data_IF_046325305803
#
_entry.id   IF_046325305803
#
_cell.length_a   1.000
_cell.length_b   1.000
_cell.length_c   1.000
_cell.angle_alpha   90.00
_cell.angle_beta   90.00
_cell.angle_gamma   90.00
#
_symmetry.space_group_name_H-M   'P 1'
#
loop_
_entity.id
_entity.type
_entity.pdbx_description
1 polymer ?
#
# COMPACT_ATOMS: atom_id res chain seq x y z
N UNK A 1 0.21 4.36 -7.11
CA UNK A 1 1.46 4.10 -7.54
C UNK A 1 1.81 5.23 -8.31
N UNK A 2 1.95 5.73 -9.39
CA UNK A 2 2.59 6.34 -10.44
C UNK A 2 2.84 7.96 -9.78
N UNK A 3 1.32 8.81 -8.81
CA UNK A 3 2.00 9.42 -7.99
C UNK A 3 3.23 9.46 -7.15
N UNK A 4 3.16 8.10 -6.48
CA UNK A 4 4.51 7.88 -5.72
C UNK A 4 5.58 8.08 -6.42
N UNK A 5 5.97 7.43 -7.71
CA UNK A 5 7.14 7.24 -8.54
C UNK A 5 7.77 8.30 -9.11
N UNK A 6 6.97 9.23 -8.99
CA UNK A 6 7.34 10.68 -9.38
C UNK A 6 8.53 11.50 -8.59
N UNK A 7 8.94 11.39 -7.42
CA UNK A 7 9.94 11.42 -6.66
C UNK A 7 10.68 10.99 -6.33
N UNK A 8 10.99 9.35 -6.74
CA UNK A 8 11.19 8.48 -6.30
C UNK A 8 12.54 7.58 -7.19
N UNK A 9 13.85 7.92 -6.63
CA UNK A 9 14.59 6.85 -7.30
C UNK A 9 14.12 5.09 -7.62
N UNK A 10 13.87 4.23 -6.44
CA UNK A 10 13.57 3.07 -6.38
C UNK A 10 11.53 3.34 -6.59
N UNK A 11 11.25 2.24 -7.91
CA UNK A 11 10.34 2.46 -8.39
C UNK A 11 9.17 1.61 -7.56
N UNK A 12 7.76 2.04 -7.04
CA UNK A 12 6.85 0.38 -6.38
C UNK A 12 6.65 -0.24 -7.70
N UNK A 13 7.15 -1.40 -7.58
CA UNK A 13 7.12 -2.59 -8.38
C UNK A 13 5.52 -3.11 -9.14
N UNK A 14 5.30 -3.20 -9.66
CA UNK A 14 3.89 -4.33 -9.98
C UNK A 14 3.78 -5.32 -8.72
N UNK A 15 4.47 -5.86 -8.45
CA UNK A 15 5.02 -6.78 -7.86
C UNK A 15 4.09 -6.16 -6.38
N UNK A 16 4.91 -5.38 -6.48
CA UNK A 16 4.46 -4.36 -4.12
C UNK A 16 2.91 -4.08 -4.95
N UNK A 17 2.21 -3.47 -5.40
CA UNK A 17 1.01 -3.07 -5.72
C UNK A 17 0.04 -4.08 -5.45
N UNK A 18 0.65 -5.74 -6.42
CA UNK A 18 -0.20 -6.43 -5.79
C UNK A 18 -0.27 -7.07 -4.35
N UNK A 19 1.07 -7.05 -3.95
CA UNK A 19 1.24 -7.54 -2.83
C UNK A 19 0.04 -6.41 -1.77
N UNK A 20 0.30 -5.44 -2.35
CA UNK A 20 -0.64 -4.53 -1.11
C UNK A 20 -2.02 -4.86 -1.10
N UNK A 21 -2.46 -4.88 -2.69
CA UNK A 21 -4.11 -5.16 -3.19
C UNK A 21 -4.18 -6.36 -2.26
N UNK A 22 -3.53 -7.45 -2.02
CA UNK A 22 -3.85 -8.94 -1.51
C UNK A 22 -3.28 -8.32 0.03
N UNK A 23 -3.11 -7.68 0.88
CA UNK A 23 -3.34 -7.54 2.19
C UNK A 23 -4.53 -6.62 2.53
N UNK A 24 -5.18 -5.69 1.92
CA UNK A 24 -6.18 -4.96 1.63
C UNK A 24 -7.15 -6.13 1.44
N UNK A 25 -7.42 -7.02 0.55
CA UNK A 25 -8.47 -8.09 0.47
C UNK A 25 -8.34 -8.65 2.07
N UNK A 26 -6.99 -9.46 2.39
CA UNK A 26 -7.02 -10.15 3.47
C UNK A 26 -7.80 -9.24 4.44
N UNK A 27 -7.03 -7.83 4.88
CA UNK A 27 -8.15 -7.00 5.35
C UNK A 27 -9.54 -7.14 6.06
N UNK A 28 -9.60 -6.64 4.61
CA UNK A 28 -11.22 -6.68 4.54
C UNK A 28 -12.36 -8.44 4.37
N UNK A 29 -11.80 -9.03 4.80
CA UNK A 29 -11.84 -10.67 5.10
C UNK A 29 -12.94 -10.05 6.32
N UNK A 30 -11.93 -9.46 7.01
CA UNK A 30 -12.05 -9.42 8.67
C UNK A 30 -12.71 -8.33 8.86
N UNK A 31 -12.86 -7.03 8.58
CA UNK A 31 -13.33 -5.63 8.82
C UNK A 31 -14.14 -5.60 8.06
N UNK A 32 -15.02 -4.23 8.22
CA UNK A 32 -16.03 -3.70 7.38
C UNK A 32 -15.55 -2.65 6.21
N UNK A 33 -15.75 -2.34 5.34
CA UNK A 33 -15.74 -1.11 4.42
C UNK A 33 -16.31 0.22 5.32
N UNK A 34 -17.37 0.13 6.41
CA UNK A 34 -17.93 0.68 6.69
C UNK A 34 -17.43 1.47 8.25
N UNK A 35 -16.48 0.40 9.04
CA UNK A 35 -15.68 0.94 9.77
C UNK A 35 -13.96 1.64 9.55
N UNK A 36 -13.79 1.27 8.13
CA UNK A 36 -12.61 1.47 7.69
C UNK A 36 -12.82 1.98 6.44
N UNK A 37 -12.36 3.11 6.15
CA UNK A 37 -11.89 3.68 4.86
C UNK A 37 -11.18 3.30 3.82
N UNK A 38 -11.60 2.85 2.66
CA UNK A 38 -10.64 1.67 1.44
C UNK A 38 -9.39 2.60 1.72
N UNK A 39 -9.56 3.94 1.27
CA UNK A 39 -8.18 4.75 1.28
C UNK A 39 -7.20 4.71 2.39
N UNK A 40 -7.69 4.66 3.35
CA UNK A 40 -6.49 4.57 4.08
C UNK A 40 -6.01 3.47 4.34
N UNK A 41 -6.73 2.41 4.32
CA UNK A 41 -6.02 0.91 4.48
C UNK A 41 -5.09 0.92 3.43
N UNK A 42 -5.53 1.85 1.83
CA UNK A 42 -5.07 0.89 1.21
C UNK A 42 -3.90 2.03 1.14
N UNK A 43 -3.50 3.07 1.65
CA UNK A 43 -2.00 3.60 1.57
C UNK A 43 -1.58 3.03 2.91
N UNK A 44 -2.08 2.28 3.87
CA UNK A 44 -1.33 1.65 4.66
C UNK A 44 -0.69 0.37 4.35
N UNK A 45 -1.48 -0.51 3.68
CA UNK A 45 -1.18 -1.70 2.74
C UNK A 45 0.41 -1.43 1.88
N UNK A 46 0.07 -0.15 0.63
CA UNK A 46 0.77 0.27 0.09
C UNK A 46 2.26 0.39 1.35
N UNK A 47 2.42 1.15 2.15
CA UNK A 47 3.53 1.34 2.60
C UNK A 47 3.80 0.10 3.68
N UNK A 48 3.46 -0.55 3.82
CA UNK A 48 3.87 -1.77 4.21
C UNK A 48 4.83 -3.12 3.31
N UNK A 49 3.69 -2.89 1.95
CA UNK A 49 4.11 -4.23 1.02
C UNK A 49 5.50 -2.98 0.41
N UNK A 50 5.27 -1.91 0.75
CA UNK A 50 6.67 -1.31 0.14
C UNK A 50 7.99 -1.56 0.96
N UNK A 51 7.66 -1.49 2.58
CA UNK A 51 8.99 -2.41 3.29
C UNK A 51 9.05 -3.34 3.01
N UNK A 52 8.24 -4.66 2.71
CA UNK A 52 8.50 -6.11 2.28
C UNK A 52 9.18 -6.31 1.40
N UNK A 53 8.79 -5.65 -0.01
CA UNK A 53 9.15 -6.08 -1.29
C UNK A 53 9.95 -4.75 -1.70
N UNK A 54 10.98 -4.56 -0.75
CA UNK A 54 12.38 -4.07 -0.87
C UNK A 54 12.17 -2.64 -1.80
N UNK A 55 11.08 -1.91 -2.04
CA UNK A 55 10.75 -0.74 -2.61
C UNK A 55 10.06 0.20 -1.31
N UNK A 56 11.09 0.77 -0.56
CA UNK A 56 10.15 1.34 0.57
C UNK A 56 9.87 3.07 0.11
N UNK A 57 9.14 3.94 0.90
CA UNK A 57 8.54 5.18 1.18
C UNK A 57 8.65 5.67 2.13
N UNK A 58 9.31 6.90 1.87
CA UNK A 58 9.19 8.07 3.26
C UNK A 58 7.66 8.17 3.66
N UNK A 59 7.12 8.11 4.78
CA UNK A 59 5.83 8.48 5.40
C UNK A 59 5.45 9.50 4.82
N UNK A 60 5.79 10.67 4.82
CA UNK A 60 5.57 11.71 4.42
C UNK A 60 5.25 12.17 3.59
N UNK A 61 6.04 11.56 2.45
CA UNK A 61 5.50 11.39 1.45
C UNK A 61 4.15 10.36 0.87
N UNK A 62 4.01 9.41 1.47
CA UNK A 62 3.02 8.67 0.98
C UNK A 62 1.94 9.41 1.96
N UNK A 63 2.02 10.07 3.27
CA UNK A 63 1.20 10.72 3.98
C UNK A 63 0.61 12.13 2.75
N UNK A 64 1.59 12.66 2.28
CA UNK A 64 0.83 14.01 1.00
C UNK A 64 -0.09 13.50 -0.38
N UNK A 65 0.54 12.55 -0.51
CA UNK A 65 -0.09 11.96 -2.06
C UNK A 65 -1.09 11.29 -1.45
N UNK A 66 -1.32 10.37 -0.44
CA UNK A 66 -2.74 10.06 0.32
C UNK A 66 -3.98 11.10 0.13
N UNK A 67 -3.13 12.18 1.28
CA UNK A 67 -4.17 13.36 1.53
C UNK A 67 -4.78 14.14 -0.10
N UNK A 68 -3.79 14.28 -0.72
CA UNK A 68 -4.46 14.87 -2.24
C UNK A 68 -5.13 14.26 -2.80
N UNK A 69 -5.09 12.56 -2.44
CA UNK A 69 -6.49 11.57 -2.89
C UNK A 69 -7.35 11.75 -2.65
N UNK A 70 -7.47 11.43 -0.98
CA UNK A 70 -8.45 11.90 -0.09
C UNK A 70 -9.26 12.92 -0.15
N UNK A 71 -8.75 14.30 -0.31
CA UNK A 71 -9.12 15.52 0.14
C UNK A 71 -8.86 16.49 -1.05
N UNK A 72 -9.15 16.48 -2.70
CA UNK A 72 -9.18 16.86 -3.56
C UNK A 72 -9.52 18.00 -3.41
N UNK A 73 -10.13 18.70 -2.51
CA UNK A 73 -10.22 20.32 -2.54
C UNK A 73 -9.58 20.84 -1.44
N UNK A 74 -8.67 20.37 -0.55
CA UNK A 74 -7.94 21.02 0.34
C UNK A 74 -6.58 20.14 0.19
N UNK A 75 -5.76 19.77 -0.92
CA UNK A 75 -4.72 19.37 -0.92
C UNK A 75 -3.58 19.41 -0.23
N UNK A 76 -3.28 21.00 0.19
CA UNK A 76 -2.21 21.75 1.33
C UNK A 76 -2.56 21.28 2.40
N UNK A 77 -1.33 20.49 3.13
CA UNK A 77 -1.25 19.50 4.46
C UNK A 77 -0.02 20.59 5.18
N UNK A 78 -1.25 21.22 6.60
CA UNK A 78 0.08 21.87 7.37
C UNK A 78 0.60 20.45 8.26
N UNK A 79 1.95 21.53 9.19
CA UNK A 79 2.47 20.03 9.48
C UNK A 79 1.88 19.28 10.78
N UNK A 80 0.83 20.45 11.29
CA UNK A 80 0.13 19.54 12.56
C UNK A 80 -0.82 18.47 12.04
N UNK A 81 -1.62 18.87 10.81
CA UNK A 81 -2.17 17.37 10.46
C UNK A 81 -1.47 16.73 9.73
N UNK A 82 -0.18 16.67 9.42
CA UNK A 82 0.90 15.87 8.58
C UNK A 82 1.20 14.78 9.50
N UNK A 83 1.45 15.32 11.03
CA UNK A 83 1.55 14.51 12.06
C UNK A 83 0.61 13.77 12.37
N UNK A 84 -0.76 14.34 12.75
CA UNK A 84 -1.65 13.48 12.78
C UNK A 84 -1.82 12.15 11.98
N UNK A 85 -1.86 12.67 10.68
CA UNK A 85 -1.76 11.52 9.47
C UNK A 85 -1.22 10.81 9.07
N UNK A 86 0.35 11.31 9.27
CA UNK A 86 1.03 9.95 9.70
C UNK A 86 0.73 8.85 10.83
N UNK A 87 0.67 9.74 11.87
CA UNK A 87 0.09 8.53 13.13
C UNK A 87 -0.89 7.76 12.86
N UNK A 88 -2.23 8.07 12.10
CA UNK A 88 -2.95 7.43 11.61
C UNK A 88 -2.86 6.28 10.36
N UNK A 89 -1.75 6.54 9.51
CA UNK A 89 -1.11 5.90 8.53
C UNK A 89 -0.65 4.37 9.33
N UNK A 90 0.29 4.60 10.34
CA UNK A 90 1.18 3.97 11.34
C UNK A 90 0.22 3.37 11.90
N UNK A 91 -0.84 3.54 12.47
CA UNK A 91 -1.50 2.81 13.53
C UNK A 91 -2.23 1.67 12.14
N UNK A 92 -2.89 2.57 11.29
CA UNK A 92 -3.28 1.48 10.27
C UNK A 92 -2.82 0.42 9.33
N UNK A 93 -1.81 0.46 9.51
CA UNK A 93 -0.28 -0.41 9.01
C UNK A 93 0.04 -1.61 10.05
N UNK A 94 -0.30 -1.15 11.83
CA UNK A 94 0.08 -2.15 12.72
C UNK A 94 -1.49 -2.87 12.37
N UNK A 95 -2.22 -2.35 12.47
CA UNK A 95 -3.87 -2.83 12.76
C UNK A 95 -3.89 -4.33 11.13
N UNK A 96 -3.39 -3.74 10.03
CA UNK A 96 -2.99 -4.40 8.81
C UNK A 96 -2.29 -6.11 9.22
N UNK A 97 -1.11 -5.41 9.91
CA UNK A 97 -0.22 -6.51 9.82
C UNK A 97 -0.64 -7.87 10.82
N UNK A 98 -1.19 -7.14 11.88
CA UNK A 98 -2.01 -7.96 13.23
C UNK A 98 -3.49 -8.69 12.35
N UNK A 99 -4.03 -7.99 11.72
CA UNK A 99 -5.05 -8.63 10.35
C UNK A 99 -4.94 -9.81 10.00
N UNK A 100 -3.51 -9.72 9.17
CA UNK A 100 -3.27 -10.72 8.14
C UNK A 100 -2.10 -11.53 9.21
N UNK A 101 -1.86 -11.87 10.06
CA UNK A 101 -1.15 -12.58 11.37
C UNK A 101 0.30 -12.29 10.94
N UNK A 102 0.70 -11.09 10.47
CA UNK A 102 1.68 -11.05 10.00
C UNK A 102 2.42 -11.88 8.76
N UNK A 103 1.47 -12.40 8.10
CA UNK A 103 1.84 -12.96 6.68
C UNK A 103 1.85 -12.34 5.64
N UNK A 104 2.94 -11.44 5.45
CA UNK A 104 3.55 -10.84 4.38
C UNK A 104 3.63 -11.61 2.99
N UNK A 105 4.10 -13.03 3.06
CA UNK A 105 3.48 -13.90 1.86
C UNK A 105 2.77 -13.42 0.81
N UNK A 106 3.27 -13.40 -0.06
CA UNK A 106 1.99 -13.13 -0.78
C UNK A 106 2.02 -14.00 -1.95
N UNK A 107 1.37 -15.41 -2.30
CA UNK A 107 1.74 -15.42 -3.67
C UNK A 107 0.79 -14.84 -4.67
N UNK A 108 1.73 -14.25 -5.84
CA UNK A 108 1.23 -13.55 -6.81
C UNK A 108 1.14 -14.40 -8.17
N UNK A 109 -0.09 -14.63 -9.06
CA UNK A 109 -0.33 -15.42 -9.94
C UNK A 109 1.10 -15.08 -11.48
N UNK A 110 0.78 -14.06 -11.23
CA UNK A 110 2.07 -12.82 -11.98
C UNK A 110 3.48 -14.09 -12.42
N UNK A 111 4.23 -14.37 -11.53
CA UNK A 111 5.80 -15.82 -12.57
C UNK A 111 5.35 -16.69 -12.59
N UNK A 112 3.91 -17.46 -12.05
CA UNK A 112 3.82 -18.72 -12.61
C UNK A 112 3.12 -19.27 -14.10
N UNK A 113 2.26 -17.53 -14.51
CA UNK A 113 1.83 -17.63 -15.72
C UNK A 113 3.12 -17.30 -16.94
N UNK A 114 4.07 -16.45 -16.43
CA UNK A 114 5.29 -16.00 -17.29
C UNK A 114 5.92 -17.68 -17.68
N UNK A 115 6.26 -18.12 -16.25
CA UNK A 115 6.72 -19.71 -16.13
C UNK A 115 6.39 -20.70 -17.26
N UNK A 116 4.74 -20.50 -17.28
CA UNK A 116 3.91 -21.26 -18.32
C UNK A 116 4.18 -20.83 -19.71
N UNK A 117 3.99 -19.59 -19.93
CA UNK A 117 3.65 -18.96 -21.40
C UNK A 117 5.78 -18.85 -21.78
N UNK A 118 6.64 -19.24 -21.21
CA UNK A 118 7.85 -19.06 -21.49
C UNK A 118 8.25 -20.70 -22.23
N UNK A 119 7.20 -21.40 -21.28
CA UNK A 119 7.78 -23.37 -21.57
C UNK A 119 7.08 -23.60 -22.51
N UNK A 120 5.70 -23.02 -22.97
CA UNK A 120 4.92 -22.84 -24.37
C UNK A 120 5.57 -22.50 -25.66
N UNK A 121 6.27 -21.18 -25.67
CA UNK A 121 7.10 -20.78 -26.42
C UNK A 121 8.83 -21.08 -26.64
N UNK A 122 9.07 -22.39 -25.87
CA UNK A 122 10.60 -23.30 -26.37
C UNK A 122 9.43 -24.43 -26.67
#
# INVERSE_FOLDING_TARGET
>A
ADRLNHESRVRISQLCICAAMMHMHRFFVFHSFFKFDPRDIAAACLFLAGKSEECPRKLDHVVRVWWAIKFPHSPNLDNNRLHEASQLIVTLENLVLQTIAFDLSVDIPHPYVLTHMQKFAR
#
